data_IF_468930974219
#
_entry.id   IF_468930974219
#
_cell.length_a   1.000
_cell.length_b   1.000
_cell.length_c   1.000
_cell.angle_alpha   90.00
_cell.angle_beta   90.00
_cell.angle_gamma   90.00
#
_symmetry.space_group_name_H-M   'P 1'
#
loop_
_entity.id
_entity.type
_entity.pdbx_description
1 polymer ?
#
# COMPACT_ATOMS: atom_id res chain seq x y z
N UNK A 1 1.63 4.18 -15.54
CA UNK A 1 1.50 3.52 -14.56
C UNK A 1 0.60 4.91 -13.76
N UNK A 2 -0.56 4.84 -13.45
CA UNK A 2 -1.30 6.44 -12.61
C UNK A 2 -0.34 5.85 -11.22
N UNK A 3 0.82 6.53 -10.44
CA UNK A 3 0.95 6.20 -8.96
C UNK A 3 0.06 6.65 -8.11
N UNK A 4 -0.72 7.49 -8.63
CA UNK A 4 -2.52 8.01 -6.96
C UNK A 4 -3.53 6.94 -7.57
N UNK A 5 -3.62 5.90 -6.98
CA UNK A 5 -5.02 5.29 -6.94
C UNK A 5 -5.23 5.46 -5.87
N UNK A 6 -6.33 5.65 -5.96
CA UNK A 6 -7.50 5.63 -4.45
C UNK A 6 -8.91 4.79 -4.67
N UNK A 7 -8.58 4.33 -3.15
CA UNK A 7 -10.09 3.43 -3.23
C UNK A 7 -10.84 4.54 -2.17
N UNK A 8 -11.90 3.83 -1.58
CA UNK A 8 -13.02 4.87 -1.55
C UNK A 8 -13.78 3.92 -0.96
N UNK A 9 -14.55 3.93 0.43
CA UNK A 9 -15.70 3.13 0.97
C UNK A 9 -16.74 4.07 0.69
N UNK A 10 -17.40 3.38 -0.25
CA UNK A 10 -18.77 3.73 -0.80
C UNK A 10 -20.13 3.37 -0.44
N UNK A 11 -20.76 3.80 -0.68
CA UNK A 11 -22.42 3.10 -0.11
C UNK A 11 -22.65 2.80 -1.82
N UNK A 12 -23.18 1.32 -1.75
CA UNK A 12 -23.84 1.40 -3.30
C UNK A 12 -25.50 1.08 -2.84
N UNK A 13 -26.07 1.30 -3.65
CA UNK A 13 -27.79 0.90 -3.39
C UNK A 13 -28.22 0.87 -5.06
N UNK A 14 -29.16 -0.72 -5.14
CA UNK A 14 -29.10 -1.39 -6.06
C UNK A 14 -30.43 -0.39 -6.80
N UNK A 15 -30.35 -0.74 -8.56
CA UNK A 15 -31.55 0.00 -8.72
C UNK A 15 -33.04 -0.55 -9.04
N UNK A 16 -32.73 -1.82 -8.90
CA UNK A 16 -34.08 -2.69 -8.98
C UNK A 16 -34.45 -3.49 -7.97
N UNK A 17 -33.49 -4.11 -6.58
CA UNK A 17 -34.34 -4.69 -5.30
C UNK A 17 -33.93 -3.59 -4.21
N UNK A 18 -33.62 -2.64 -4.66
CA UNK A 18 -33.39 -1.20 -3.36
C UNK A 18 -32.10 -1.66 -2.34
N UNK A 19 -32.14 -3.00 -2.65
CA UNK A 19 -30.35 -3.12 -1.50
C UNK A 19 -29.23 -2.82 -1.67
N UNK A 20 -29.03 -1.81 -0.21
CA UNK A 20 -27.93 -1.32 -0.34
C UNK A 20 -26.34 -2.04 0.45
N UNK A 21 -25.44 -1.65 0.17
CA UNK A 21 -24.23 -2.63 0.10
C UNK A 21 -23.09 -1.30 0.32
N UNK A 22 -22.45 -1.70 1.76
CA UNK A 22 -20.89 -1.13 1.56
C UNK A 22 -19.93 -1.69 1.32
N UNK A 23 -18.84 -0.90 0.20
CA UNK A 23 -18.05 -1.39 -0.37
C UNK A 23 -16.94 -0.87 -0.20
N UNK A 24 -15.39 -1.11 -0.52
CA UNK A 24 -14.41 -0.46 -0.55
C UNK A 24 -14.32 -0.49 -2.20
N UNK A 25 -14.07 0.45 -2.75
CA UNK A 25 -13.78 0.09 -4.26
C UNK A 25 -12.61 1.54 -4.89
N UNK A 26 -12.32 1.26 -5.92
CA UNK A 26 -11.27 2.51 -6.64
C UNK A 26 -11.99 3.44 -6.89
N UNK A 27 -11.95 4.62 -6.85
CA UNK A 27 -12.16 6.02 -7.07
C UNK A 27 -12.83 6.10 -8.10
N UNK A 28 -12.36 5.70 -9.52
CA UNK A 28 -12.35 5.79 -10.45
C UNK A 28 -13.76 4.41 -11.28
N UNK A 29 -13.93 3.50 -10.10
CA UNK A 29 -14.92 2.90 -10.89
C UNK A 29 -16.72 3.67 -11.08
N UNK A 30 -17.02 3.36 -11.87
CA UNK A 30 -18.32 3.83 -13.02
C UNK A 30 -19.41 4.11 -11.41
N UNK A 31 -20.13 5.08 -11.30
CA UNK A 31 -21.22 5.74 -10.63
C UNK A 31 -22.00 4.69 -10.75
N UNK A 32 -22.59 3.99 -11.97
CA UNK A 32 -23.22 2.58 -11.70
C UNK A 32 -22.87 1.34 -12.40
N UNK A 33 -23.33 0.84 -11.94
CA UNK A 33 -22.29 -0.71 -12.02
C UNK A 33 -21.93 -0.53 -10.18
N UNK A 34 -21.04 -1.68 -9.77
CA UNK A 34 -20.95 -3.19 -10.27
C UNK A 34 -22.47 -3.77 -9.39
N UNK A 35 -22.43 -4.95 -10.05
CA UNK A 35 -23.79 -5.70 -10.28
C UNK A 35 -23.77 -5.94 -8.49
N UNK A 36 -25.43 -5.69 -8.31
CA UNK A 36 -25.81 -5.67 -6.74
C UNK A 36 -25.40 -7.71 -6.67
N UNK A 37 -24.99 -7.77 -5.65
CA UNK A 37 -24.96 -9.30 -5.17
C UNK A 37 -25.97 -10.09 -4.44
N UNK A 38 -27.22 -9.69 -4.52
CA UNK A 38 -28.05 -10.32 -4.75
C UNK A 38 -29.05 -10.69 -5.84
N UNK A 39 -29.60 -9.65 -6.39
CA UNK A 39 -30.25 -10.09 -8.17
C UNK A 39 -29.84 -9.25 -9.45
N UNK A 40 -28.24 -9.50 -9.04
CA UNK A 40 -26.91 -8.92 -10.05
C UNK A 40 -27.86 -7.62 -11.06
N UNK A 41 -28.76 -6.70 -10.27
CA UNK A 41 -28.95 -5.54 -11.29
C UNK A 41 -27.91 -4.86 -11.02
N UNK A 42 -27.87 -3.37 -12.16
CA UNK A 42 -26.91 -2.48 -11.88
C UNK A 42 -27.52 -1.96 -10.18
N UNK A 43 -26.10 -1.32 -9.27
CA UNK A 43 -26.17 -0.88 -8.55
C UNK A 43 -25.49 0.97 -8.49
N UNK A 44 -26.01 1.49 -7.82
CA UNK A 44 -25.76 2.99 -7.62
C UNK A 44 -24.94 3.28 -6.88
N UNK A 45 -23.59 4.27 -7.02
CA UNK A 45 -22.77 4.61 -5.54
C UNK A 45 -23.51 6.04 -5.23
N UNK A 46 -24.75 5.91 -3.91
CA UNK A 46 -24.93 6.63 -3.14
C UNK A 46 -24.92 7.91 -2.45
N UNK A 47 -23.41 7.06 -1.61
CA UNK A 47 -22.67 7.97 -0.76
C UNK A 47 -20.81 7.60 -0.88
N UNK A 48 -19.98 8.64 -0.69
CA UNK A 48 -18.54 8.29 -0.14
C UNK A 48 -18.17 8.31 1.52
N UNK A 49 -17.46 7.65 2.23
CA UNK A 49 -17.42 7.80 3.58
C UNK A 49 -16.08 7.97 3.59
N UNK A 50 -15.10 7.51 3.28
CA UNK A 50 -13.58 7.13 3.25
C UNK A 50 -13.08 7.76 2.22
N UNK A 51 -11.75 8.26 2.05
CA UNK A 51 -10.69 7.95 1.27
C UNK A 51 -9.31 7.82 1.27
N UNK A 52 -8.97 6.57 0.93
CA UNK A 52 -7.52 6.41 1.28
C UNK A 52 -6.87 5.72 -0.26
N UNK A 53 -5.63 6.34 0.22
CA UNK A 53 -4.54 6.30 -1.14
C UNK A 53 -4.27 4.79 -1.11
N UNK A 54 -4.00 4.12 -2.28
CA UNK A 54 -4.04 2.89 -2.28
C UNK A 54 -2.59 2.65 -2.36
N UNK A 55 -1.53 1.69 -1.44
CA UNK A 55 0.17 1.58 -1.89
C UNK A 55 0.37 1.24 -2.95
N UNK A 56 1.13 2.07 -3.86
CA UNK A 56 1.65 1.55 -5.30
C UNK A 56 2.42 0.27 -5.47
N UNK A 57 1.73 -0.40 -6.16
CA UNK A 57 1.91 -1.67 -6.72
C UNK A 57 3.83 -1.91 -6.31
N UNK A 58 4.64 -2.94 -5.97
CA UNK A 58 6.10 -2.88 -5.20
C UNK A 58 6.79 -3.46 -6.83
N UNK A 59 7.02 -3.31 -7.92
CA UNK A 59 7.48 -4.30 -9.18
C UNK A 59 8.50 -5.78 -8.27
N UNK A 60 7.52 -6.59 -8.67
CA UNK A 60 8.60 -7.43 -7.56
C UNK A 60 9.84 -8.06 -8.33
N UNK A 61 10.02 -7.77 -9.58
CA UNK A 61 11.77 -7.87 -10.32
C UNK A 61 12.64 -6.82 -9.52
N UNK A 62 12.15 -5.90 -9.52
CA UNK A 62 12.56 -4.74 -8.87
C UNK A 62 13.17 -4.64 -7.31
N UNK A 63 12.65 -5.65 -6.41
CA UNK A 63 12.14 -5.55 -5.37
C UNK A 63 13.53 -6.80 -5.36
N UNK A 64 13.11 -7.98 -6.15
CA UNK A 64 14.77 -8.51 -6.30
C UNK A 64 15.65 -8.28 -6.71
N UNK A 65 15.89 -7.65 -7.70
CA UNK A 65 17.32 -7.30 -8.05
C UNK A 65 17.87 -6.16 -6.72
N UNK A 66 17.02 -5.51 -5.66
CA UNK A 66 17.32 -4.59 -4.95
C UNK A 66 18.09 -5.87 -3.74
N UNK A 67 17.12 -6.55 -3.62
CA UNK A 67 17.91 -7.84 -2.65
C UNK A 67 19.28 -8.37 -2.78
N UNK A 68 19.41 -8.41 -3.99
CA UNK A 68 20.66 -9.40 -4.46
C UNK A 68 21.44 -8.47 -4.32
N UNK A 69 21.15 -6.68 -4.72
CA UNK A 69 22.40 -5.67 -4.43
C UNK A 69 22.42 -5.05 -2.94
N UNK A 70 21.69 -5.65 -2.48
CA UNK A 70 22.05 -5.44 -0.79
C UNK A 70 23.15 -6.68 -0.29
N UNK A 71 22.33 -7.49 -0.57
CA UNK A 71 22.98 -9.04 -0.11
C UNK A 71 24.71 -8.75 -0.66
N UNK A 72 25.11 -8.19 -1.50
CA UNK A 72 26.52 -8.31 -1.96
C UNK A 72 27.25 -7.20 -2.01
N UNK A 73 26.16 -5.84 -1.72
CA UNK A 73 26.92 -4.65 -1.74
C UNK A 73 26.99 -4.04 -0.11
N UNK A 74 26.34 -5.06 0.85
CA UNK A 74 26.10 -4.73 2.41
C UNK A 74 27.31 -4.85 2.96
N UNK A 75 28.19 -6.48 2.42
CA UNK A 75 29.63 -7.27 2.99
C UNK A 75 30.38 -6.26 2.44
N UNK A 76 30.36 -5.78 0.80
CA UNK A 76 31.51 -5.11 0.09
C UNK A 76 31.32 -3.59 1.10
N UNK A 77 30.65 -3.15 1.43
CA UNK A 77 30.74 -1.56 2.01
C UNK A 77 30.92 -1.99 3.52
N UNK A 78 30.99 -3.07 4.46
CA UNK A 78 31.71 -3.33 5.57
C UNK A 78 32.50 -3.30 5.79
N UNK A 79 33.28 -4.40 4.71
CA UNK A 79 34.67 -4.58 4.26
C UNK A 79 35.74 -3.31 4.00
N UNK A 80 35.12 -2.47 3.49
CA UNK A 80 35.55 -0.81 3.40
C UNK A 80 36.17 -0.16 4.65
N UNK A 81 35.19 -0.92 5.75
CA UNK A 81 35.11 -0.36 6.96
C UNK A 81 36.07 -0.05 7.89
N UNK A 82 37.03 0.45 8.81
CA UNK A 82 37.75 0.50 9.99
C UNK A 82 36.97 -0.62 11.37
N UNK A 83 37.18 -1.02 11.75
CA UNK A 83 36.94 -1.67 13.36
C UNK A 83 36.37 -0.67 13.77
N UNK A 84 36.49 0.61 14.08
CA UNK A 84 36.17 1.32 14.58
C UNK A 84 35.13 1.93 14.25
N UNK A 85 34.91 2.46 13.01
CA UNK A 85 34.07 2.88 12.17
C UNK A 85 32.70 2.29 11.80
N UNK A 86 32.68 0.69 11.86
CA UNK A 86 32.10 -0.15 12.19
C UNK A 86 31.05 -0.33 13.63
N UNK A 87 32.02 -0.10 14.23
CA UNK A 87 31.29 -0.26 15.74
C UNK A 87 30.69 1.26 16.37
N UNK A 88 31.01 2.70 15.32
CA UNK A 88 30.35 3.41 15.59
C UNK A 88 29.34 3.78 14.68
N UNK A 89 29.05 2.94 13.93
CA UNK A 89 27.47 2.91 12.90
C UNK A 89 26.49 1.94 14.02
N UNK A 90 27.31 0.51 14.48
CA UNK A 90 26.29 -0.06 15.26
C UNK A 90 25.70 0.61 16.52
N UNK A 91 26.32 1.28 16.66
CA UNK A 91 26.02 2.41 18.27
C UNK A 91 24.73 3.48 17.80
N UNK A 92 25.26 3.52 16.65
CA UNK A 92 24.31 5.38 15.85
C UNK A 92 22.89 4.30 15.81
N UNK A 93 22.92 3.27 15.09
CA UNK A 93 21.88 2.34 14.46
C UNK A 93 21.03 2.16 15.71
N UNK A 94 21.82 1.22 16.83
CA UNK A 94 21.28 1.00 17.88
C UNK A 94 20.64 1.88 18.68
N UNK A 95 20.87 3.51 18.96
CA UNK A 95 20.24 4.30 19.28
C UNK A 95 19.08 4.86 18.45
N UNK A 96 19.33 4.76 17.52
CA UNK A 96 18.17 5.50 16.70
C UNK A 96 16.99 4.18 16.62
N UNK A 97 17.08 3.05 16.70
CA UNK A 97 16.31 1.93 16.82
C UNK A 97 15.45 2.08 18.20
N UNK A 98 16.41 2.15 19.58
CA UNK A 98 15.63 2.53 20.69
C UNK A 98 15.16 3.84 21.12
N UNK A 99 15.64 4.54 20.73
CA UNK A 99 15.22 6.47 20.74
C UNK A 99 13.78 6.21 20.88
N UNK A 100 12.68 5.34 20.39
CA UNK A 100 10.88 5.78 20.70
C UNK A 100 10.77 5.09 21.90
N UNK A 101 11.57 4.62 22.46
CA UNK A 101 11.20 3.97 24.03
C UNK A 101 10.70 4.90 24.89
N UNK A 102 10.52 6.25 24.95
CA UNK A 102 9.53 6.83 25.73
C UNK A 102 8.27 7.57 25.56
#
# INVERSE_FOLDING_TARGET
MNPDTYEVRARRRCLVCDGEDEVWELEDTDQIGPLCRVCHAPSERIAVFERRRMPAAVNPHAAALGRLGGLKGGPARAAKLTAKRRRDIARAAARARWSHGK
#
